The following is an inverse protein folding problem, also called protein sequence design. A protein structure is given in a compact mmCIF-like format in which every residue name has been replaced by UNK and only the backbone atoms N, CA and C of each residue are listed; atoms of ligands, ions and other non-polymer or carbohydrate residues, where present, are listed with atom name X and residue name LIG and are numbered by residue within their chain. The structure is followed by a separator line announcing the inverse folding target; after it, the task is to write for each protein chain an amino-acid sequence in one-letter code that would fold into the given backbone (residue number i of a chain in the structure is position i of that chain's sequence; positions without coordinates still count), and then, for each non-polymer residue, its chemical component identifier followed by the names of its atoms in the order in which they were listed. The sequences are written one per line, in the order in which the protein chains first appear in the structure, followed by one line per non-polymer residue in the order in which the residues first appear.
data_IF_958732559128
#
_entry.id   IF_958732559128
#
_cell.length_a   1.000
_cell.length_b   1.000
_cell.length_c   1.000
_cell.angle_alpha   90.00
_cell.angle_beta   90.00
_cell.angle_gamma   90.00
#
_symmetry.space_group_name_H-M   'P 1'
#
loop_
_entity.id
_entity.type
_entity.pdbx_description
1 polymer ?
#
# COMPACT_ATOMS: atom_id res chain seq x y z
N UNK A 1 -3.58 -9.05 -8.05
CA UNK A 1 -1.98 -8.95 -8.94
C UNK A 1 -1.99 -7.81 -10.28
N UNK A 2 -2.81 -8.77 -11.02
CA UNK A 2 -3.12 -7.28 -12.21
C UNK A 2 -3.81 -5.76 -12.05
N UNK A 3 -4.27 -5.46 -10.91
CA UNK A 3 -5.36 -4.74 -10.79
C UNK A 3 -4.12 -3.81 -9.87
N UNK A 4 -3.69 -4.42 -8.83
CA UNK A 4 -2.44 -3.56 -8.47
C UNK A 4 -1.29 -2.81 -9.07
N UNK A 5 -1.09 -3.77 -10.31
CA UNK A 5 -0.09 -3.14 -11.14
C UNK A 5 -0.54 -2.29 -11.98
N UNK A 6 -1.78 -2.14 -12.44
CA UNK A 6 -2.36 -1.55 -12.99
C UNK A 6 -2.72 0.28 -12.22
N UNK A 7 -2.47 0.28 -10.82
CA UNK A 7 -3.20 1.46 -10.16
C UNK A 7 -1.33 1.65 -9.82
N UNK A 8 -0.46 1.05 -9.95
CA UNK A 8 1.02 1.17 -9.85
C UNK A 8 1.13 2.23 -11.13
N UNK A 9 0.94 1.70 -12.42
CA UNK A 9 1.19 2.16 -13.70
C UNK A 9 0.47 3.89 -13.78
N UNK A 10 -0.94 3.74 -13.05
CA UNK A 10 -1.42 4.92 -13.19
C UNK A 10 -0.35 6.01 -11.95
N UNK A 11 -0.77 5.60 -10.80
CA UNK A 11 0.69 6.60 -10.09
C UNK A 11 1.87 7.09 -10.75
N UNK A 12 2.59 6.10 -11.14
CA UNK A 12 3.33 6.73 -11.97
C UNK A 12 2.79 7.92 -13.69
N UNK A 13 1.82 7.76 -13.76
CA UNK A 13 1.73 8.61 -14.81
C UNK A 13 1.45 10.25 -13.98
N UNK A 14 0.74 9.85 -12.69
CA UNK A 14 0.41 11.41 -12.20
C UNK A 14 1.77 12.32 -11.33
N UNK A 15 3.16 11.23 -11.72
CA UNK A 15 4.28 12.23 -11.51
C UNK A 15 4.73 11.98 -10.07
N UNK A 16 3.85 11.67 -9.01
CA UNK A 16 4.15 10.91 -7.39
C UNK A 16 5.49 10.16 -7.50
N UNK A 17 6.70 10.39 -7.94
CA UNK A 17 7.74 9.10 -7.31
C UNK A 17 7.58 9.47 -6.44
N UNK A 18 7.47 8.06 -5.22
CA UNK A 18 8.06 8.20 -4.30
C UNK A 18 9.93 7.11 -4.68
N UNK A 19 10.30 6.64 -5.46
CA UNK A 19 11.54 5.69 -5.89
C UNK A 19 12.16 6.19 -7.07
N UNK A 20 13.33 5.89 -7.07
CA UNK A 20 14.14 5.95 -8.44
C UNK A 20 13.44 5.58 -9.99
N UNK A 21 13.47 5.71 -10.87
CA UNK A 21 12.72 5.69 -11.96
C UNK A 21 12.80 4.10 -12.70
N UNK A 22 13.59 2.80 -12.23
CA UNK A 22 13.55 1.60 -11.93
C UNK A 22 13.48 1.11 -11.50
N UNK A 23 13.14 0.68 -10.13
CA UNK A 23 12.75 0.02 -8.96
C UNK A 23 11.17 -0.25 -8.88
N UNK A 24 10.20 -1.01 -9.31
CA UNK A 24 9.37 -1.19 -8.29
C UNK A 24 8.91 -0.84 -7.39
N UNK A 25 7.99 0.13 -6.88
CA UNK A 25 8.38 0.39 -5.07
C UNK A 25 7.41 -0.91 -4.69
N UNK A 26 7.87 -1.57 -3.99
CA UNK A 26 7.19 -2.63 -3.15
C UNK A 26 5.74 -2.08 -2.50
N UNK A 27 5.95 -1.05 -2.03
CA UNK A 27 4.80 0.00 -0.99
C UNK A 27 3.98 0.03 -1.84
N UNK A 28 4.00 0.29 -3.04
CA UNK A 28 2.80 1.13 -3.75
C UNK A 28 2.39 -0.32 -3.62
N UNK A 29 2.65 -1.41 -4.58
CA UNK A 29 2.24 -2.73 -4.88
C UNK A 29 1.08 -3.09 -3.51
N UNK A 30 1.91 -2.87 -2.44
CA UNK A 30 1.60 -3.38 -0.87
C UNK A 30 0.17 -2.43 -0.47
N UNK A 31 0.38 -0.96 -0.68
CA UNK A 31 -0.77 0.04 -1.17
C UNK A 31 -1.70 0.07 -2.11
N UNK A 32 -1.63 -0.21 -3.05
CA UNK A 32 -2.59 -0.91 -3.93
C UNK A 32 -3.74 -1.93 -3.50
N UNK A 33 -2.89 -3.03 -3.10
CA UNK A 33 -3.43 -4.46 -2.42
C UNK A 33 -4.68 -4.51 -1.13
N UNK A 34 -3.76 -3.20 -0.49
CA UNK A 34 -4.91 -2.67 0.94
C UNK A 34 -6.12 -1.99 0.53
N UNK A 35 -5.88 -1.37 -0.36
CA UNK A 35 -6.77 -0.51 -1.15
C UNK A 35 -8.09 -1.30 -1.56
N UNK A 36 -8.01 -2.28 -2.54
CA UNK A 36 -8.39 -2.70 -2.91
C UNK A 36 -8.91 -4.03 -2.38
N UNK A 37 -8.53 -4.47 -0.95
CA UNK A 37 -9.18 -5.42 0.19
C UNK A 37 -10.05 -4.28 0.61
N UNK A 38 -9.42 -3.28 0.92
CA UNK A 38 -10.91 -2.34 1.84
C UNK A 38 -11.75 -2.32 0.98
N UNK A 39 -12.17 -1.72 -0.39
CA UNK A 39 -13.49 -2.09 -1.09
C UNK A 39 -14.40 -3.20 -1.03
N UNK A 40 -13.00 -4.15 -1.21
CA UNK A 40 -14.40 -5.53 -0.88
C UNK A 40 -14.52 -5.79 0.49
N UNK A 41 -14.04 -5.22 1.20
CA UNK A 41 -14.19 -5.74 2.75
C UNK A 41 -14.50 -4.48 3.59
N UNK A 42 -15.06 -3.47 3.56
CA UNK A 42 -15.46 -2.21 3.79
C UNK A 42 -15.59 -1.96 5.46
N UNK A 43 -16.85 -3.26 5.96
CA UNK A 43 -16.49 -3.22 7.41
C UNK A 43 -15.51 -4.23 8.27
N UNK A 44 -14.47 -4.32 7.36
CA UNK A 44 -12.82 -5.02 8.28
C UNK A 44 -12.16 -3.84 8.31
N UNK A 45 -11.60 -4.21 9.71
CA UNK A 45 -10.20 -3.60 10.12
C UNK A 45 -9.37 -3.95 9.00
N UNK A 46 -8.33 -3.14 8.23
CA UNK A 46 -7.59 -4.01 7.20
C UNK A 46 -6.21 -3.18 7.80
N UNK A 47 -5.16 -3.99 8.20
CA UNK A 47 -3.76 -2.94 8.89
C UNK A 47 -2.64 -3.74 7.73
N UNK A 48 -1.80 -2.57 7.80
CA UNK A 48 -0.32 -3.40 6.67
C UNK A 48 0.65 -3.60 7.83
N UNK A 49 0.53 -4.63 8.28
CA UNK A 49 1.83 -5.19 8.93
C UNK A 49 3.32 -5.31 7.69
N UNK A 50 3.47 -4.35 8.80
CA UNK A 50 5.24 -3.71 7.81
C UNK A 50 6.36 -2.92 9.37
N UNK A 51 7.62 -3.30 8.91
CA UNK A 51 8.77 -2.64 9.79
C UNK A 51 8.50 -1.21 9.06
N UNK A 52 8.24 -1.12 8.43
CA UNK A 52 8.44 0.57 7.21
C UNK A 52 7.51 0.89 7.27
N UNK A 53 6.24 0.95 8.59
CA UNK A 53 5.44 2.23 8.78
C UNK A 53 5.02 3.72 7.97
N UNK A 54 6.21 4.47 8.37
CA UNK A 54 6.49 5.58 7.71
C UNK A 54 5.93 5.58 6.04
N UNK A 55 6.37 4.61 5.11
CA UNK A 55 5.89 4.81 3.74
C UNK A 55 4.31 4.45 4.09
N UNK A 56 3.54 4.19 4.91
CA UNK A 56 2.34 4.19 4.15
C UNK A 56 1.50 5.34 5.54
N UNK A 57 2.43 6.28 5.88
CA UNK A 57 1.84 7.13 6.51
C UNK A 57 0.97 7.74 6.20
N UNK A 58 -0.44 8.16 6.27
CA UNK A 58 -1.47 8.87 5.31
C UNK A 58 -2.14 8.30 4.48
N UNK A 59 -2.19 6.95 3.78
CA UNK A 59 -2.34 6.17 2.86
C UNK A 59 -3.10 4.87 2.89
N UNK A 60 -2.64 4.18 4.46
CA UNK A 60 -3.36 2.95 4.86
C UNK A 60 -2.61 3.22 6.41
N UNK A 61 -3.43 2.35 7.23
CA UNK A 61 -3.76 1.57 8.59
C UNK A 61 -2.27 1.17 8.40
N UNK A 62 -1.21 1.44 9.30
CA UNK A 62 -0.26 0.08 9.30
C UNK A 62 0.81 0.48 10.72
N UNK A 63 1.19 -0.89 10.70
CA UNK A 63 1.69 -1.35 12.34
C UNK A 63 2.91 -2.12 12.16
N UNK A 64 3.84 -2.35 13.17
CA UNK A 64 4.79 -3.27 13.02
C UNK A 64 4.11 -4.55 13.52
N UNK A 65 4.48 -5.41 13.23
CA UNK A 65 3.67 -6.09 13.24
C UNK A 65 3.54 -7.38 14.33
N UNK A 66 4.51 -6.35 15.44
CA UNK A 66 4.61 -6.70 16.79
C UNK A 66 3.51 -5.96 17.86
N UNK A 67 3.06 -4.87 17.35
CA UNK A 67 2.04 -3.91 17.59
C UNK A 67 0.66 -4.04 17.09
N UNK A 68 0.14 -5.47 16.37
CA UNK A 68 -0.76 -5.60 15.80
C UNK A 68 -1.59 -6.73 17.03
N UNK A 69 -2.33 -6.46 17.58
CA UNK A 69 -3.28 -6.66 18.39
C UNK A 69 -4.58 -7.19 18.03
N UNK A 70 -4.65 -8.37 18.16
CA UNK A 70 -6.03 -8.93 17.42
C UNK A 70 -7.39 -9.12 18.43
#
# INVERSE_FOLDING_TARGET
MLESSQIWVETRKIGQQTADNYNIDVDIIILAHWQLLKKQYPSRYLVIATTNVKHFQGFAAALNWQDVNL
#
